data_IF_256649970781
#
_entry.id   IF_256649970781
#
_cell.length_a   1.000
_cell.length_b   1.000
_cell.length_c   1.000
_cell.angle_alpha   90.00
_cell.angle_beta   90.00
_cell.angle_gamma   90.00
#
_symmetry.space_group_name_H-M   'P 1'
#
loop_
_entity.id
_entity.type
_entity.pdbx_description
1 polymer ?
#
# COMPACT_ATOMS: atom_id res chain seq x y z
N UNK A 1 -6.64 23.64 14.65
CA UNK A 1 -5.98 24.81 13.49
C UNK A 1 -6.15 24.02 11.98
N UNK A 2 -6.67 24.63 10.48
CA UNK A 2 -6.90 23.74 9.48
C UNK A 2 -5.18 23.78 8.68
N UNK A 3 -4.99 22.04 8.94
CA UNK A 3 -4.19 22.27 8.20
C UNK A 3 -4.15 22.13 6.67
N UNK A 4 -3.45 22.82 5.76
CA UNK A 4 -3.06 22.49 4.06
C UNK A 4 -3.18 21.46 3.49
N UNK A 5 -3.45 20.38 2.86
CA UNK A 5 -3.09 19.43 2.21
C UNK A 5 -3.09 19.71 0.94
N UNK A 6 -2.70 19.12 -0.24
CA UNK A 6 -2.67 19.08 -1.71
C UNK A 6 -4.31 18.68 -1.75
N UNK A 7 -4.69 19.13 -3.30
CA UNK A 7 -6.12 18.81 -3.54
C UNK A 7 -6.00 17.69 -4.11
N UNK A 8 -4.99 17.71 -4.96
CA UNK A 8 -4.82 16.63 -6.25
C UNK A 8 -4.07 14.98 -5.50
N UNK A 9 -4.19 14.10 -5.47
CA UNK A 9 -3.54 12.49 -5.01
C UNK A 9 -3.98 11.83 -6.52
N UNK A 10 -2.75 11.44 -6.91
CA UNK A 10 -3.05 10.25 -8.44
C UNK A 10 -2.29 8.61 -7.67
N UNK A 11 -4.25 8.29 -6.79
CA UNK A 11 -3.67 7.01 -5.75
C UNK A 11 -5.49 6.71 -6.60
N UNK A 12 -5.65 6.70 -7.29
CA UNK A 12 -7.42 6.41 -8.24
C UNK A 12 -7.46 4.87 -7.52
N UNK A 13 -6.50 4.44 -7.21
CA UNK A 13 -7.27 2.71 -6.38
C UNK A 13 -7.16 2.92 -5.06
N UNK A 14 -7.01 3.73 -4.46
CA UNK A 14 -7.19 4.20 -2.97
C UNK A 14 -8.37 5.00 -2.26
N UNK A 15 -9.41 4.17 -2.54
CA UNK A 15 -11.16 4.56 -2.17
C UNK A 15 -11.06 5.11 -0.92
N UNK A 16 -10.85 4.45 0.13
CA UNK A 16 -11.28 5.15 1.35
C UNK A 16 -10.75 6.33 1.88
N UNK A 17 -11.35 7.40 2.66
CA UNK A 17 -11.67 8.75 2.65
C UNK A 17 -10.23 9.06 3.80
N UNK A 18 -10.34 8.42 4.56
CA UNK A 18 -9.26 8.38 5.65
C UNK A 18 -7.74 7.85 5.06
N UNK A 19 -7.73 6.89 4.15
CA UNK A 19 -6.15 6.56 3.81
C UNK A 19 -6.03 7.81 2.78
N UNK A 20 -6.97 7.95 1.85
CA UNK A 20 -6.51 8.98 1.27
C UNK A 20 -6.30 10.49 1.94
N UNK A 21 -6.27 10.62 3.16
CA UNK A 21 -6.18 11.93 3.57
C UNK A 21 -4.47 11.77 4.07
N UNK A 22 -4.58 10.21 4.90
CA UNK A 22 -2.91 9.93 4.99
C UNK A 22 -1.90 10.28 4.13
N UNK A 23 -2.20 9.74 3.08
CA UNK A 23 -1.06 10.08 1.79
C UNK A 23 -1.36 11.71 1.56
N UNK A 24 -2.24 12.26 1.93
CA UNK A 24 -2.21 13.85 1.74
C UNK A 24 -1.47 14.61 2.55
N UNK A 25 -1.61 13.93 3.85
CA UNK A 25 -0.38 14.41 4.59
C UNK A 25 0.88 14.18 4.86
N UNK A 26 1.32 12.75 4.23
CA UNK A 26 2.48 12.26 3.72
C UNK A 26 3.14 12.94 2.65
N UNK A 27 2.19 13.74 2.00
CA UNK A 27 2.50 14.59 0.91
C UNK A 27 3.02 16.46 1.11
N UNK A 28 2.22 16.16 1.92
CA UNK A 28 2.49 17.51 2.64
C UNK A 28 3.44 17.76 3.90
N UNK A 29 4.08 16.80 4.42
CA UNK A 29 4.77 16.44 5.41
C UNK A 29 4.27 17.10 6.76
N UNK A 30 3.05 16.81 6.35
CA UNK A 30 2.33 16.70 8.25
C UNK A 30 2.26 15.93 9.19
N UNK A 31 3.43 16.23 10.07
CA UNK A 31 3.57 15.28 10.98
C UNK A 31 2.73 15.14 11.75
N UNK A 32 1.83 15.85 12.20
CA UNK A 32 0.60 15.80 12.75
C UNK A 32 -0.43 14.70 12.62
N UNK A 33 -0.64 14.91 11.04
CA UNK A 33 -2.06 14.46 10.31
C UNK A 33 -1.65 12.97 9.97
N UNK A 34 -0.51 13.07 9.52
CA UNK A 34 0.50 11.74 9.59
C UNK A 34 0.37 10.62 10.46
N UNK A 35 0.58 11.05 11.74
CA UNK A 35 0.65 10.34 12.93
C UNK A 35 -0.75 9.88 13.21
N UNK A 36 -1.91 10.96 13.20
CA UNK A 36 -2.95 10.52 13.55
C UNK A 36 -3.78 9.67 12.55
N UNK A 37 -2.88 9.78 10.97
CA UNK A 37 -3.59 8.94 9.91
C UNK A 37 -3.01 7.31 10.38
N UNK A 38 -2.08 7.00 10.82
CA UNK A 38 -1.02 6.27 11.07
C UNK A 38 -2.02 5.60 12.09
N UNK A 39 -2.11 5.91 12.98
CA UNK A 39 -3.17 5.63 13.82
C UNK A 39 -4.40 4.78 13.66
N UNK A 40 -5.20 6.17 12.56
CA UNK A 40 -6.29 5.41 12.05
C UNK A 40 -5.94 4.66 11.11
N UNK A 41 -5.38 3.82 10.41
CA UNK A 41 -4.79 3.12 9.57
C UNK A 41 -4.50 1.69 10.35
N UNK A 42 -4.10 1.75 11.13
CA UNK A 42 -3.31 0.45 12.18
C UNK A 42 -4.74 0.10 13.46
N UNK A 43 -5.73 1.07 13.47
CA UNK A 43 -6.73 0.59 14.19
C UNK A 43 -8.07 0.26 13.34
N UNK A 44 -8.18 0.60 11.59
CA UNK A 44 -9.23 0.24 10.97
C UNK A 44 -9.09 -0.32 9.87
N UNK A 45 -9.20 -1.97 9.47
CA UNK A 45 -8.99 -2.84 8.48
C UNK A 45 -9.22 -2.56 7.50
N UNK A 46 -10.59 -1.70 7.34
CA UNK A 46 -10.70 -0.90 6.29
C UNK A 46 -10.02 0.26 5.25
N UNK A 47 -9.35 0.96 6.06
CA UNK A 47 -8.21 2.02 5.57
C UNK A 47 -7.29 1.11 5.56
N UNK A 48 -6.67 0.81 5.79
CA UNK A 48 -5.19 -0.57 5.67
C UNK A 48 -5.95 -1.03 4.58
N UNK A 49 -6.70 -1.91 4.53
CA UNK A 49 -7.30 -2.54 2.91
C UNK A 49 -7.65 -1.98 2.09
N UNK A 50 -8.21 -0.22 1.86
CA UNK A 50 -8.16 0.75 1.13
C UNK A 50 -6.46 0.80 0.07
N UNK A 51 -5.60 0.79 1.09
CA UNK A 51 -4.28 1.46 1.04
C UNK A 51 -3.27 -0.01 0.60
N UNK A 52 -3.40 -1.06 0.74
CA UNK A 52 -3.03 -2.21 0.56
C UNK A 52 -3.45 -2.53 -0.95
N UNK A 53 -4.80 -2.60 -1.23
CA UNK A 53 -5.00 -2.75 -2.47
C UNK A 53 -4.72 -1.60 -3.57
N UNK A 54 -4.47 -0.27 -2.93
CA UNK A 54 -4.18 0.92 -3.83
C UNK A 54 -2.39 0.25 -4.22
N UNK A 55 -1.61 0.00 -2.96
CA UNK A 55 -0.05 -0.23 -3.36
C UNK A 55 0.19 -1.34 -4.21
N UNK A 56 -0.83 -2.43 -3.90
CA UNK A 56 -0.98 -3.99 -4.84
C UNK A 56 -0.90 -3.52 -6.25
N UNK A 57 -2.20 -3.06 -6.52
CA UNK A 57 -2.27 -2.36 -8.07
C UNK A 57 -0.93 -1.34 -8.32
N UNK A 58 -0.67 -0.62 -7.78
CA UNK A 58 0.17 0.31 -8.48
C UNK A 58 1.85 -0.15 -8.57
N UNK A 59 2.19 -1.33 -7.66
CA UNK A 59 2.85 -2.05 -7.62
C UNK A 59 2.91 -2.75 -9.05
N UNK A 60 1.75 -3.84 -9.09
CA UNK A 60 1.65 -4.63 -10.10
C UNK A 60 1.76 -3.91 -11.23
N UNK A 61 1.09 -2.72 -11.72
CA UNK A 61 1.48 -1.75 -13.04
C UNK A 61 3.27 -1.56 -13.37
N UNK A 62 3.51 -1.19 -12.43
CA UNK A 62 4.78 -0.74 -12.87
C UNK A 62 5.66 -2.18 -12.94
N UNK A 63 5.61 -3.10 -12.14
CA UNK A 63 6.13 -4.24 -12.13
C UNK A 63 6.51 -5.42 -13.14
N UNK A 64 4.82 -5.02 -13.55
CA UNK A 64 4.44 -6.02 -14.86
C UNK A 64 5.25 -6.19 -16.47
N UNK A 65 5.36 -6.57 -17.01
CA UNK A 65 6.26 -6.65 -18.06
C UNK A 65 5.40 -7.55 -19.00
N UNK A 66 5.80 -7.49 -20.30
CA UNK A 66 5.15 -8.38 -21.44
C UNK A 66 5.13 -9.92 -20.82
N UNK A 67 5.86 -10.87 -20.29
CA UNK A 67 6.01 -11.86 -20.10
C UNK A 67 4.99 -12.51 -19.02
N UNK A 68 4.33 -11.59 -17.92
CA UNK A 68 3.42 -11.30 -17.03
C UNK A 68 2.32 -12.36 -17.15
N UNK A 69 2.11 -13.50 -16.02
CA UNK A 69 1.24 -14.19 -16.08
C UNK A 69 0.42 -14.55 -15.02
N UNK A 70 -1.08 -14.00 -14.94
CA UNK A 70 -1.87 -14.27 -13.96
C UNK A 70 -2.83 -15.48 -13.97
N UNK A 71 -3.24 -15.84 -12.72
CA UNK A 71 -2.52 -15.18 -11.18
C UNK A 71 -1.33 -15.10 -11.04
N UNK A 72 -1.06 -14.39 -10.10
CA UNK A 72 0.58 -14.02 -9.87
C UNK A 72 0.11 -13.46 -7.93
N UNK A 73 1.67 -13.64 -7.35
CA UNK A 73 1.85 -12.79 -6.07
C UNK A 73 2.40 -11.70 -6.19
N UNK A 74 2.19 -10.92 -5.66
CA UNK A 74 2.66 -9.61 -6.05
C UNK A 74 4.60 -9.42 -5.63
N UNK A 75 4.45 -10.46 -4.56
CA UNK A 75 5.74 -10.61 -4.42
C UNK A 75 6.99 -11.61 -5.30
N UNK A 76 6.11 -12.05 -6.26
CA UNK A 76 7.19 -12.88 -7.23
C UNK A 76 7.10 -11.98 -8.41
N UNK A 77 6.24 -10.74 -8.87
CA UNK A 77 6.41 -10.04 -9.55
C UNK A 77 7.23 -9.01 -9.19
N UNK A 78 7.15 -8.71 -8.08
CA UNK A 78 8.77 -7.66 -8.11
C UNK A 78 9.74 -8.01 -8.41
N UNK A 79 10.55 -6.85 -9.08
CA UNK A 79 11.89 -6.72 -9.41
C UNK A 79 12.81 -7.36 -7.97
N UNK A 80 13.97 -7.58 -8.04
CA UNK A 80 15.05 -8.11 -6.98
C UNK A 80 15.13 -7.16 -6.08
N UNK A 81 15.43 -5.72 -6.83
CA UNK A 81 16.34 -4.71 -6.16
C UNK A 81 14.84 -3.86 -5.24
N UNK A 82 13.55 -4.38 -5.84
CA UNK A 82 12.53 -3.55 -5.06
C UNK A 82 12.46 -4.06 -3.84
N UNK A 83 12.19 -5.46 -4.17
CA UNK A 83 12.33 -6.78 -2.64
C UNK A 83 13.64 -6.23 -1.72
N UNK A 84 14.28 -5.10 -1.96
CA UNK A 84 15.56 -4.97 -0.95
C UNK A 84 14.99 -3.62 -0.33
N UNK A 85 14.48 -3.12 -0.93
CA UNK A 85 13.95 -1.55 -0.27
C UNK A 85 12.71 -2.02 0.70
N UNK A 86 11.83 -3.00 0.39
CA UNK A 86 10.61 -3.74 1.27
C UNK A 86 11.61 -3.89 2.60
N UNK A 87 10.42 -3.69 3.93
CA UNK A 87 11.05 -4.18 5.15
C UNK A 87 10.25 -5.48 5.27
N UNK A 88 10.86 -6.64 5.78
CA UNK A 88 10.66 -8.20 5.51
C UNK A 88 9.34 -8.47 5.81
N UNK A 89 9.19 -7.94 7.02
CA UNK A 89 7.24 -8.27 7.23
C UNK A 89 6.31 -7.84 6.14
N UNK A 90 6.68 -6.94 5.05
CA UNK A 90 6.17 -6.50 4.46
C UNK A 90 6.34 -7.18 2.81
N UNK A 91 7.25 -8.11 2.64
CA UNK A 91 7.38 -9.20 1.82
C UNK A 91 7.00 -10.25 1.82
N UNK A 92 6.28 -10.88 3.30
CA UNK A 92 5.57 -11.96 3.58
C UNK A 92 4.25 -11.53 3.49
N UNK A 93 3.77 -10.01 3.13
CA UNK A 93 2.35 -9.19 3.48
C UNK A 93 2.07 -9.38 1.49
N UNK A 94 3.40 -9.07 1.08
CA UNK A 94 3.28 -9.10 -0.52
C UNK A 94 2.84 -10.39 -1.12
N UNK A 95 3.40 -11.70 -0.40
CA UNK A 95 3.40 -12.59 -1.16
C UNK A 95 2.15 -13.38 -1.30
N UNK A 96 0.73 -12.59 0.38
CA UNK A 96 -0.32 -13.07 -0.20
C UNK A 96 -1.37 -12.17 -1.05
N UNK A 97 -0.88 -11.23 -1.10
CA UNK A 97 -1.42 -10.23 -2.32
C UNK A 97 -1.10 -10.93 -3.89
N UNK A 98 -2.37 -11.20 -3.91
CA UNK A 98 -2.56 -12.31 -5.18
C UNK A 98 -2.94 -11.60 -6.22
N UNK A 99 -2.69 -11.03 -7.73
CA UNK A 99 -2.83 -9.97 -8.81
C UNK A 99 -2.88 -11.01 -9.99
N UNK A 100 -4.98 -10.96 -10.38
CA UNK A 100 -5.02 -11.51 -10.90
C UNK A 100 -5.99 -10.46 -12.12
N UNK A 101 -7.15 -11.55 -13.00
CA UNK A 101 -7.57 -11.34 -14.38
C UNK A 101 -6.63 -11.03 -15.20
N UNK A 102 -7.19 -10.76 -16.81
CA UNK A 102 -6.58 -10.84 -17.97
C UNK A 102 -5.03 -10.04 -17.70
N UNK A 103 -5.84 -8.46 -17.33
CA UNK A 103 -4.95 -6.92 -17.44
C UNK A 103 -4.28 -7.30 -15.87
N UNK A 104 -4.19 -7.75 -15.14
CA UNK A 104 -3.59 -7.74 -13.78
C UNK A 104 -4.25 -6.98 -13.22
N UNK A 105 -5.65 -6.51 -13.47
CA UNK A 105 -6.40 -4.96 -12.84
C UNK A 105 -7.07 -5.14 -12.11
N UNK A 106 -7.06 -7.11 -10.79
CA UNK A 106 -7.77 -7.27 -9.85
C UNK A 106 -7.02 -7.83 -9.03
N UNK A 107 -7.55 -7.47 -7.47
CA UNK A 107 -6.32 -8.01 -6.29
C UNK A 107 -7.31 -8.80 -5.36
N UNK A 108 -6.65 -10.10 -5.12
CA UNK A 108 -6.86 -10.68 -3.42
C UNK A 108 -6.03 -10.14 -2.73
N UNK A 109 -6.72 -9.36 -1.40
CA UNK A 109 -5.86 -8.92 -0.34
C UNK A 109 -6.32 -9.28 0.70
N UNK A 110 -7.52 -10.55 1.16
CA UNK A 110 -7.81 -10.55 2.33
C UNK A 110 -6.76 -11.56 3.16
N UNK A 111 -6.29 -12.77 2.38
CA UNK A 111 -5.07 -13.11 3.47
C UNK A 111 -3.88 -12.38 3.97
N UNK A 112 -3.17 -11.31 2.86
CA UNK A 112 -2.32 -9.92 3.30
C UNK A 112 -3.17 -9.34 4.49
N UNK A 113 -4.09 -9.07 4.27
CA UNK A 113 -4.92 -8.12 5.76
C UNK A 113 -4.75 -9.34 6.65
N UNK A 114 -5.86 -10.50 6.84
CA UNK A 114 -5.80 -11.33 7.77
C UNK A 114 -3.63 -11.39 8.62
N UNK A 115 -2.78 -11.79 7.52
CA UNK A 115 -1.44 -11.39 8.02
C UNK A 115 -0.90 -10.21 9.08
N UNK A 116 -1.23 -9.02 8.27
CA UNK A 116 -0.65 -7.67 8.63
C UNK A 116 -1.65 -7.88 10.42
N UNK A 117 -2.83 -8.35 10.34
CA UNK A 117 -3.62 -8.10 12.15
C UNK A 117 -2.58 -8.92 12.61
N UNK A 118 -2.35 -9.65 12.30
CA UNK A 118 -1.62 -10.88 13.35
C UNK A 118 -0.26 -10.60 13.08
N UNK A 119 0.77 -9.13 12.78
CA UNK A 119 1.88 -9.00 13.23
C UNK A 119 2.13 -7.82 14.06
N UNK A 120 3.21 -8.04 15.26
CA UNK A 120 3.05 -6.85 16.12
C UNK A 120 3.45 -5.24 16.02
N UNK A 121 2.42 -4.40 16.83
CA UNK A 121 2.42 -2.81 16.34
C UNK A 121 3.42 -2.29 15.59
N UNK A 122 5.15 -2.82 16.23
CA UNK A 122 6.27 -2.32 15.18
C UNK A 122 6.32 -2.81 13.82
N UNK A 123 6.10 -4.03 13.52
CA UNK A 123 5.70 -4.56 12.32
C UNK A 123 4.82 -4.29 11.43
N UNK A 124 3.56 -4.05 11.92
CA UNK A 124 2.50 -3.68 11.72
C UNK A 124 3.14 -1.92 10.73
N UNK A 125 3.74 -1.25 11.41
CA UNK A 125 3.64 0.25 11.14
C UNK A 125 4.91 0.42 10.04
N UNK A 126 6.05 -0.89 10.22
CA UNK A 126 6.53 -1.00 9.12
C UNK A 126 5.80 -1.04 7.63
N UNK A 127 4.80 -2.09 7.39
CA UNK A 127 4.67 -2.16 6.64
C UNK A 127 3.41 -1.26 6.38
N UNK A 128 2.55 -0.62 7.40
CA UNK A 128 2.45 0.69 6.36
C UNK A 128 3.00 1.57 6.28
N UNK A 129 4.11 1.97 6.61
CA UNK A 129 5.21 3.00 6.07
C UNK A 129 5.72 2.53 4.72
N UNK A 130 5.69 1.48 4.21
CA UNK A 130 6.21 0.80 2.99
C UNK A 130 5.20 1.02 1.95
N UNK A 131 4.08 0.41 2.72
CA UNK A 131 2.97 1.14 1.55
C UNK A 131 2.56 2.10 1.17
N UNK A 132 2.52 3.26 1.85
CA UNK A 132 2.39 4.24 1.54
C UNK A 132 3.43 4.71 0.81
N UNK A 133 5.01 4.87 1.11
CA UNK A 133 5.87 5.30 0.29
C UNK A 133 5.80 4.48 -1.03
N UNK A 134 5.02 3.29 -0.90
CA UNK A 134 5.38 2.54 -2.51
C UNK A 134 3.84 3.38 -3.18
N UNK A 135 2.88 3.92 -2.56
CA UNK A 135 1.84 4.63 -3.51
C UNK A 135 2.24 5.95 -3.52
N UNK A 136 3.29 6.61 -3.02
CA UNK A 136 3.45 8.26 -3.48
C UNK A 136 5.11 7.97 -4.30
N UNK A 137 5.68 7.45 -4.58
CA UNK A 137 6.77 7.41 -5.10
C UNK A 137 6.84 7.92 -6.11
N UNK A 138 5.65 7.98 -7.14
CA UNK A 138 6.01 8.70 -8.14
C UNK A 138 4.80 10.04 -8.25
N UNK A 139 4.66 10.70 -7.42
CA UNK A 139 4.13 11.90 -6.67
C UNK A 139 4.46 13.39 -6.11
N UNK A 140 6.53 13.05 -6.68
CA UNK A 140 6.93 13.90 -6.55
C UNK A 140 7.21 14.74 -7.32
#
# INVERSE_FOLDING_TARGET
>A
MAHRHPSKLNAEHVTHPAARRLLKAELANCAECRAHGDAEALADPAILESLLHGFVLKRAEQWRNRHSRYPVNLYDLAPPDELRFLHIPTREVARLCVVEGRAGDRVETAGALAETGNLTGDDRALVLGDIVDGILEDEG
#
